data_IF_345939898175
#
_entry.id   IF_345939898175
#
_cell.length_a   1.000
_cell.length_b   1.000
_cell.length_c   1.000
_cell.angle_alpha   90.00
_cell.angle_beta   90.00
_cell.angle_gamma   90.00
#
_symmetry.space_group_name_H-M   'P 1'
#
loop_
_entity.id
_entity.type
_entity.pdbx_description
1 polymer ?
#
# COMPACT_ATOMS: atom_id res chain seq x y z
N UNK A 1 -18.23 24.42 8.46
CA UNK A 1 -18.60 23.23 7.75
C UNK A 1 -17.05 23.00 6.49
N UNK A 2 -16.94 21.89 6.29
CA UNK A 2 -16.28 22.01 5.14
C UNK A 2 -16.79 22.14 3.48
N UNK A 3 -15.56 22.79 2.61
CA UNK A 3 -16.10 22.97 1.02
C UNK A 3 -15.85 21.00 0.79
N UNK A 4 -16.46 20.34 -0.21
CA UNK A 4 -15.71 19.11 -0.67
C UNK A 4 -15.99 19.08 -2.05
N UNK A 5 -14.19 18.59 -2.26
CA UNK A 5 -14.01 18.97 -4.07
C UNK A 5 -13.87 17.11 -4.15
N UNK A 6 -14.20 16.67 -5.37
CA UNK A 6 -13.52 15.55 -5.71
C UNK A 6 -11.81 15.97 -6.43
N UNK A 7 -10.90 14.80 -5.93
CA UNK A 7 -9.65 15.33 -6.80
C UNK A 7 -9.36 13.89 -7.49
N UNK A 8 -8.49 13.72 -8.40
CA UNK A 8 -8.36 12.75 -9.13
C UNK A 8 -6.82 13.37 -9.52
N UNK A 9 -6.23 12.20 -9.39
CA UNK A 9 -4.49 12.28 -9.56
C UNK A 9 -3.64 10.92 -9.80
N UNK A 10 -2.71 11.52 -10.80
CA UNK A 10 -1.89 10.09 -10.71
C UNK A 10 -0.62 10.64 -10.45
N UNK A 11 0.24 9.50 -9.69
CA UNK A 11 0.96 9.77 -8.85
C UNK A 11 2.53 8.39 -9.46
N UNK A 12 3.08 9.53 -9.38
CA UNK A 12 4.56 8.65 -9.99
C UNK A 12 5.84 8.85 -8.52
N UNK A 13 5.91 7.66 -8.25
CA UNK A 13 6.54 7.18 -6.58
C UNK A 13 7.60 6.53 -7.01
N UNK A 14 8.96 6.23 -6.48
CA UNK A 14 9.71 5.21 -6.22
C UNK A 14 9.92 5.19 -4.94
N UNK A 15 9.88 3.66 -4.28
CA UNK A 15 9.59 3.19 -3.12
C UNK A 15 10.62 2.12 -2.80
N UNK A 16 11.63 1.97 -2.33
CA UNK A 16 12.55 0.73 -1.47
C UNK A 16 11.36 -0.08 -0.71
N UNK A 17 11.26 -1.38 -0.97
CA UNK A 17 10.56 -2.44 -0.12
C UNK A 17 11.57 -3.41 0.24
N UNK A 18 11.65 -3.22 1.74
CA UNK A 18 12.14 -4.56 2.12
C UNK A 18 11.10 -5.46 3.19
N UNK A 19 10.59 -6.93 1.90
CA UNK A 19 9.98 -7.93 2.39
C UNK A 19 10.75 -9.02 3.38
N UNK A 20 10.02 -9.86 4.19
CA UNK A 20 10.53 -10.70 5.08
C UNK A 20 10.07 -12.00 3.67
N UNK A 21 11.47 -12.67 4.10
CA UNK A 21 11.90 -14.17 3.03
C UNK A 21 10.56 -15.17 2.23
N UNK A 22 9.50 -15.01 2.81
CA UNK A 22 8.41 -15.79 2.34
C UNK A 22 7.02 -14.88 1.53
N UNK A 23 7.71 -13.38 1.83
CA UNK A 23 6.65 -12.86 0.62
C UNK A 23 7.88 -12.13 -0.30
N UNK A 24 8.76 -12.04 -0.38
CA UNK A 24 10.09 -11.64 -1.34
C UNK A 24 10.12 -12.98 -2.21
N UNK A 25 9.89 -14.20 -1.76
CA UNK A 25 9.99 -15.10 -2.50
C UNK A 25 9.01 -16.23 -2.15
N UNK A 26 7.66 -15.47 -2.80
CA UNK A 26 6.74 -16.48 -1.86
C UNK A 26 6.61 -17.85 -2.70
N UNK A 27 6.11 -19.14 -1.38
CA UNK A 27 5.64 -20.26 -2.37
C UNK A 27 4.24 -20.65 -2.64
N UNK A 28 3.76 -21.03 -3.32
CA UNK A 28 2.37 -21.25 -4.24
C UNK A 28 1.74 -21.41 -2.74
N UNK A 29 1.86 -21.55 -2.35
CA UNK A 29 1.25 -22.22 -1.00
C UNK A 29 0.94 -20.33 -0.04
N UNK A 30 2.03 -20.08 -0.13
CA UNK A 30 2.03 -18.73 0.35
C UNK A 30 1.05 -17.48 -0.78
N UNK A 31 1.14 -17.56 -2.18
CA UNK A 31 0.87 -16.54 -2.83
C UNK A 31 -0.96 -17.71 -2.94
N UNK A 32 -1.50 -18.76 -2.58
CA UNK A 32 -2.83 -18.69 -2.25
C UNK A 32 -3.49 -18.25 -1.07
N UNK A 33 -2.79 -18.55 0.14
CA UNK A 33 -2.98 -17.18 0.93
C UNK A 33 -3.29 -15.65 1.05
N UNK A 34 -2.36 -15.32 0.24
CA UNK A 34 -2.05 -13.74 -0.46
C UNK A 34 -3.45 -13.51 -1.05
N UNK A 35 -3.83 -14.34 -2.07
CA UNK A 35 -4.80 -14.28 -2.85
C UNK A 35 -6.01 -14.56 -1.72
N UNK A 36 -6.18 -15.40 -0.73
CA UNK A 36 -7.66 -15.49 0.27
C UNK A 36 -7.58 -14.32 1.12
N UNK A 37 -6.55 -13.33 1.16
CA UNK A 37 -6.33 -11.92 1.71
C UNK A 37 -7.19 -11.33 1.15
N UNK A 38 -7.71 -11.42 -0.40
CA UNK A 38 -8.43 -10.65 -1.40
C UNK A 38 -7.26 -9.76 -2.39
N UNK A 39 -5.79 -10.41 -2.34
CA UNK A 39 -4.83 -9.47 -3.45
C UNK A 39 -5.36 -10.42 -4.62
N UNK A 40 -4.54 -9.79 -5.49
CA UNK A 40 -4.52 -10.28 -6.88
C UNK A 40 -2.82 -10.64 -7.31
N UNK A 41 -2.18 -11.97 -6.69
CA UNK A 41 -1.06 -11.94 -6.58
C UNK A 41 -0.58 -12.86 -7.60
N UNK A 42 0.32 -12.93 -8.50
CA UNK A 42 0.73 -14.31 -9.19
C UNK A 42 1.78 -14.64 -9.52
N UNK A 43 2.88 -13.63 -8.72
CA UNK A 43 4.18 -13.66 -8.78
C UNK A 43 5.22 -13.12 -7.24
N UNK A 44 6.29 -13.24 -6.67
CA UNK A 44 6.89 -11.78 -5.76
C UNK A 44 6.84 -10.75 -6.25
N UNK A 45 6.78 -10.18 -7.65
CA UNK A 45 6.93 -8.98 -8.39
C UNK A 45 5.23 -8.30 -7.85
N UNK A 46 4.28 -8.66 -8.36
CA UNK A 46 3.35 -8.51 -7.84
C UNK A 46 2.95 -8.11 -6.42
N UNK A 47 3.17 -8.92 -5.56
CA UNK A 47 3.89 -9.33 -3.83
C UNK A 47 4.02 -7.53 -3.53
N UNK A 48 5.06 -7.34 -4.06
CA UNK A 48 5.85 -5.84 -4.34
C UNK A 48 5.06 -4.31 -4.49
N UNK A 49 4.25 -4.96 -5.83
CA UNK A 49 2.88 -3.89 -6.43
C UNK A 49 1.96 -3.64 -5.50
N UNK A 50 1.64 -4.62 -4.70
CA UNK A 50 0.51 -4.31 -3.36
C UNK A 50 1.15 -3.91 -2.60
N UNK A 51 2.13 -4.11 -2.21
CA UNK A 51 3.08 -3.60 -0.91
C UNK A 51 3.14 -2.14 -1.01
N UNK A 52 3.97 -1.46 -1.82
CA UNK A 52 3.58 -0.32 -2.47
C UNK A 52 2.39 0.55 -2.83
N UNK A 53 1.21 -0.13 -3.13
CA UNK A 53 -0.20 -0.17 -3.42
C UNK A 53 -0.50 0.45 -1.36
N UNK A 54 -0.53 -0.57 -0.49
CA UNK A 54 -0.54 -0.30 0.65
C UNK A 54 -0.34 0.56 1.42
N UNK A 55 1.35 1.10 1.34
CA UNK A 55 2.04 1.97 1.97
C UNK A 55 1.51 3.36 1.55
N UNK A 56 1.08 3.73 -0.12
CA UNK A 56 0.77 4.45 -0.36
C UNK A 56 -0.80 5.09 0.05
N UNK A 57 -1.69 3.92 0.37
CA UNK A 57 -2.95 4.19 0.77
C UNK A 57 -2.98 4.27 2.30
N UNK A 58 -2.03 4.70 2.80
CA UNK A 58 -1.84 4.48 4.35
C UNK A 58 -2.21 3.17 5.80
N UNK A 59 -2.47 2.46 4.73
CA UNK A 59 -2.65 1.02 5.27
C UNK A 59 -4.38 0.81 5.43
N UNK A 60 -4.81 1.97 4.86
CA UNK A 60 -6.51 2.05 5.28
C UNK A 60 -7.25 0.87 4.27
N UNK A 61 -8.09 0.24 4.83
CA UNK A 61 -9.14 -0.52 4.68
C UNK A 61 -8.39 -1.81 4.16
N UNK A 62 -7.65 -2.26 3.87
CA UNK A 62 -7.00 -3.54 3.62
C UNK A 62 -6.98 -4.51 4.15
N UNK A 63 -7.03 -5.71 4.09
CA UNK A 63 -6.43 -7.03 4.87
C UNK A 63 -5.33 -7.44 4.57
N UNK A 64 -4.11 -6.41 5.18
CA UNK A 64 -3.18 -6.21 5.23
C UNK A 64 -2.43 -6.97 6.21
N UNK A 65 -3.52 -7.80 6.80
CA UNK A 65 -2.41 -8.71 8.15
C UNK A 65 -1.10 -9.80 7.35
N UNK A 66 -1.55 -10.04 5.76
CA UNK A 66 -0.51 -10.91 5.34
C UNK A 66 0.90 -9.82 5.37
N UNK A 67 0.68 -9.26 5.38
CA UNK A 67 2.15 -8.24 5.00
C UNK A 67 2.49 -7.69 6.54
N UNK A 68 1.48 -7.78 7.52
CA UNK A 68 2.10 -7.29 9.03
C UNK A 68 2.13 -5.51 8.90
N UNK A 69 2.90 -5.11 9.72
CA UNK A 69 3.34 -4.08 9.76
C UNK A 69 4.36 -3.66 8.92
N UNK A 70 4.42 -2.37 8.46
CA UNK A 70 5.78 -1.82 7.37
C UNK A 70 6.31 -0.82 8.76
N UNK A 71 7.47 -0.66 8.44
CA UNK A 71 8.32 0.49 9.78
C UNK A 71 9.14 0.56 8.57
N UNK A 72 9.55 2.00 8.56
CA UNK A 72 10.57 2.85 8.41
C UNK A 72 11.99 2.00 8.77
N UNK A 73 13.11 2.27 7.72
CA UNK A 73 14.21 1.59 8.35
C UNK A 73 15.05 2.37 9.53
N UNK A 74 14.50 2.40 9.46
CA UNK A 74 15.64 3.14 11.21
C UNK A 74 15.14 2.71 12.44
N UNK A 75 14.09 2.20 12.32
CA UNK A 75 13.79 1.03 13.23
C UNK A 75 14.08 -0.44 13.63
N UNK A 76 14.93 -0.76 12.47
CA UNK A 76 15.27 -2.00 12.13
C UNK A 76 16.61 -2.47 13.27
N UNK A 77 17.33 -2.10 13.99
CA UNK A 77 18.16 -1.97 14.85
C UNK A 77 17.39 -2.41 16.12
N UNK A 78 15.95 -2.00 16.73
CA UNK A 78 15.26 -1.49 17.68
C UNK A 78 13.97 -2.84 17.73
N UNK A 79 14.14 -3.65 17.00
CA UNK A 79 12.91 -4.94 16.48
C UNK A 79 14.22 -5.99 16.64
N UNK A 80 13.46 -6.93 17.70
CA UNK A 80 13.98 -8.37 17.74
C UNK A 80 13.73 -9.51 17.05
N UNK A 81 12.78 -9.07 15.94
CA UNK A 81 13.08 -9.82 14.98
C UNK A 81 13.23 -9.38 13.44
N UNK A 82 13.29 -8.52 13.27
CA UNK A 82 13.20 -7.42 11.95
C UNK A 82 13.56 -8.36 10.74
N UNK A 83 13.56 -9.73 10.90
CA UNK A 83 13.81 -10.44 9.31
C UNK A 83 12.74 -10.60 8.88
N UNK A 84 11.05 -10.82 10.16
CA UNK A 84 9.92 -11.16 9.86
C UNK A 84 8.74 -9.91 9.42
N UNK A 85 9.45 -8.73 9.85
CA UNK A 85 8.93 -7.26 9.20
C UNK A 85 8.83 -6.52 8.30
N UNK A 86 7.96 -5.89 7.69
CA UNK A 86 8.36 -4.78 5.86
C UNK A 86 8.74 -3.75 6.54
N UNK A 87 9.94 -3.51 5.57
CA UNK A 87 10.24 -1.96 5.66
C UNK A 87 10.17 -1.46 4.23
N UNK A 88 9.61 -0.01 4.61
CA UNK A 88 10.06 0.57 3.44
C UNK A 88 10.41 2.45 3.69
N UNK A 89 10.82 2.76 2.31
CA UNK A 89 11.41 4.15 2.48
C UNK A 89 11.26 4.72 0.87
N UNK A 90 10.30 6.13 1.40
CA UNK A 90 9.77 6.77 -0.11
C UNK A 90 10.76 7.74 -0.31
N UNK A 91 11.47 7.44 -1.12
CA UNK A 91 12.50 7.93 -1.91
C UNK A 91 12.09 9.32 -2.72
N UNK A 92 10.72 9.19 -3.72
CA UNK A 92 10.69 10.21 -4.10
C UNK A 92 8.78 10.11 -4.43
N UNK A 93 8.39 11.25 -4.29
CA UNK A 93 7.10 11.17 -4.35
C UNK A 93 6.43 12.44 -5.27
N UNK A 94 5.83 12.63 -6.40
CA UNK A 94 5.50 13.39 -7.30
C UNK A 94 3.79 13.24 -8.13
N UNK A 95 3.23 14.18 -7.86
CA UNK A 95 1.97 14.45 -8.59
C UNK A 95 2.10 14.45 -10.12
N UNK A 96 1.84 14.22 -11.14
CA UNK A 96 2.49 14.12 -12.80
C UNK A 96 0.72 14.66 -13.23
N UNK A 97 -0.15 14.42 -12.78
CA UNK A 97 -1.74 14.79 -13.76
C UNK A 97 -2.53 14.98 -12.68
N UNK A 98 -3.26 16.07 -12.72
CA UNK A 98 -4.56 15.86 -11.52
C UNK A 98 -5.62 16.66 -12.08
N UNK A 99 -6.61 16.79 -11.33
CA UNK A 99 -8.26 17.60 -11.21
C UNK A 99 -8.95 17.51 -10.09
N UNK A 100 -9.68 18.90 -10.14
CA UNK A 100 -10.50 19.09 -9.12
C UNK A 100 -11.98 19.34 -9.37
N UNK A 101 -12.78 18.56 -9.40
CA UNK A 101 -14.49 18.81 -9.35
C UNK A 101 -15.39 19.43 -8.33
N UNK A 102 -15.93 20.12 -8.78
CA UNK A 102 -16.76 20.43 -7.08
C UNK A 102 -18.23 19.53 -7.47
N UNK A 103 -17.87 19.30 -5.72
CA UNK A 103 -19.38 18.37 -5.88
C UNK A 103 -20.71 19.30 -5.32
N UNK A 104 -21.24 19.01 -6.29
CA UNK A 104 -22.84 19.30 -6.39
C UNK A 104 -23.70 18.88 -5.63
N UNK A 105 -23.77 19.24 -4.34
CA UNK A 105 -24.79 18.53 -3.57
C UNK A 105 -25.94 17.99 -4.38
N UNK A 106 -26.38 17.26 -4.53
CA UNK A 106 -27.77 16.73 -5.11
C UNK A 106 -28.56 16.94 -3.84
N UNK A 107 -29.71 17.83 -3.91
CA UNK A 107 -31.05 18.15 -3.16
C UNK A 107 -31.45 16.71 -2.72
N UNK A 108 -31.49 16.29 -1.74
CA UNK A 108 -32.24 15.07 -1.62
C UNK A 108 -33.70 15.64 -1.36
N UNK A 109 -34.26 15.02 -2.68
CA UNK A 109 -35.75 15.45 -2.79
C UNK A 109 -36.39 14.57 -1.80
N UNK A 110 -36.97 15.28 -0.78
CA UNK A 110 -38.13 14.66 0.24
C UNK A 110 -39.02 14.09 0.01
#
# INVERSE_FOLDING_TARGET
MGVKKLVKLTVEVEIEIELPENLANPTPEDIEGINYCGFDVKSSNDVYKEAGRLILWGYTNCNNDVFGVFHHPWRKSDLKNAERECFYDIQDIYVDEFSVENIEQKKDET
#
